data_IF_003028386731
#
_entry.id   IF_003028386731
#
_cell.length_a   1.000
_cell.length_b   1.000
_cell.length_c   1.000
_cell.angle_alpha   90.00
_cell.angle_beta   90.00
_cell.angle_gamma   90.00
#
_symmetry.space_group_name_H-M   'P 1'
#
loop_
_entity.id
_entity.type
_entity.pdbx_description
1 polymer ?
#
# COMPACT_ATOMS: atom_id res chain seq x y z
N UNK A 1 7.44 7.99 17.38
CA UNK A 1 7.98 6.66 16.23
C UNK A 1 7.87 5.48 16.63
N UNK A 2 6.59 4.49 16.69
CA UNK A 2 6.94 3.28 16.97
C UNK A 2 7.27 2.14 16.14
N UNK A 3 8.35 1.67 16.14
CA UNK A 3 8.58 0.46 14.97
C UNK A 3 8.46 -0.84 14.99
N UNK A 4 8.28 -1.96 14.28
CA UNK A 4 7.74 -3.30 14.57
C UNK A 4 8.79 -4.16 13.46
N UNK A 5 9.18 -5.12 14.21
CA UNK A 5 10.05 -6.16 13.88
C UNK A 5 8.95 -7.19 12.68
N UNK A 6 9.43 -7.17 11.56
CA UNK A 6 8.75 -7.86 10.57
C UNK A 6 9.16 -9.31 10.19
N UNK A 7 10.21 -8.93 10.20
CA UNK A 7 10.58 -10.94 9.89
C UNK A 7 12.56 -10.38 10.31
N UNK A 8 13.23 -11.38 11.43
CA UNK A 8 14.06 -11.61 11.57
C UNK A 8 14.90 -12.74 10.92
N UNK A 9 15.98 -12.71 10.44
CA UNK A 9 17.21 -13.92 10.51
C UNK A 9 18.09 -13.71 11.18
N UNK A 10 17.33 -14.76 12.11
CA UNK A 10 18.75 -14.75 13.38
C UNK A 10 20.36 -15.53 13.16
N UNK A 11 20.83 -14.51 12.76
CA UNK A 11 22.80 -14.73 12.34
C UNK A 11 22.63 -15.28 11.41
N UNK A 12 22.66 -14.46 10.57
CA UNK A 12 23.22 -14.87 8.73
C UNK A 12 24.30 -15.17 8.79
N UNK A 13 25.65 -14.75 9.53
CA UNK A 13 26.72 -14.83 9.65
C UNK A 13 27.36 -15.58 11.14
N UNK A 14 28.18 -16.40 11.37
CA UNK A 14 29.12 -16.60 12.40
C UNK A 14 30.51 -17.31 12.36
N UNK A 15 31.22 -16.73 13.00
CA UNK A 15 32.43 -17.70 13.15
C UNK A 15 32.75 -18.88 13.38
N UNK A 16 33.43 -19.39 12.57
CA UNK A 16 33.96 -20.95 12.60
C UNK A 16 33.60 -21.56 14.28
N UNK A 17 33.18 -22.76 13.90
CA UNK A 17 32.55 -23.81 15.12
C UNK A 17 33.76 -23.87 16.17
N UNK A 18 33.93 -23.27 17.59
CA UNK A 18 35.04 -22.89 18.50
C UNK A 18 35.67 -21.71 18.41
N UNK A 19 35.54 -21.25 17.35
CA UNK A 19 36.33 -19.68 17.55
C UNK A 19 35.30 -18.44 17.79
N UNK A 20 36.02 -17.15 18.66
CA UNK A 20 35.18 -16.05 19.16
C UNK A 20 35.35 -15.18 18.25
N UNK A 21 36.12 -15.27 17.16
CA UNK A 21 36.37 -14.52 15.88
C UNK A 21 36.55 -14.66 15.03
N UNK A 22 36.69 -14.61 13.90
CA UNK A 22 37.38 -14.44 13.07
C UNK A 22 37.47 -13.53 11.90
N UNK A 23 38.92 -13.50 11.64
CA UNK A 23 39.59 -12.28 10.71
C UNK A 23 38.94 -12.08 9.32
N UNK A 24 38.63 -10.99 8.28
CA UNK A 24 37.95 -11.21 7.21
C UNK A 24 38.39 -9.41 6.60
N UNK A 25 38.10 -9.25 5.58
CA UNK A 25 38.29 -8.30 4.81
C UNK A 25 36.98 -8.16 4.13
N UNK A 26 35.92 -8.59 3.84
CA UNK A 26 34.96 -8.19 3.41
C UNK A 26 33.95 -9.61 3.83
N UNK A 27 32.71 -9.55 3.95
CA UNK A 27 31.67 -10.89 3.58
C UNK A 27 30.47 -10.32 2.92
N UNK A 28 29.65 -11.16 2.08
CA UNK A 28 28.82 -10.93 1.04
C UNK A 28 28.00 -11.75 2.10
N UNK A 29 26.73 -11.17 2.68
CA UNK A 29 25.70 -12.34 2.68
C UNK A 29 24.49 -11.99 1.66
N UNK A 30 24.26 -12.88 1.31
CA UNK A 30 23.20 -13.30 0.42
C UNK A 30 21.80 -13.37 1.30
N UNK A 31 20.73 -12.84 0.83
CA UNK A 31 19.56 -12.48 1.57
C UNK A 31 18.42 -12.72 0.77
N UNK A 32 17.07 -13.42 1.31
CA UNK A 32 15.65 -13.71 0.94
C UNK A 32 14.84 -13.70 2.00
N UNK A 33 14.78 -12.28 2.39
CA UNK A 33 13.39 -12.07 3.30
C UNK A 33 12.05 -12.18 2.74
N UNK A 34 11.32 -13.18 3.32
CA UNK A 34 9.73 -13.36 3.45
C UNK A 34 9.16 -12.12 3.89
N UNK A 35 8.73 -11.25 2.93
CA UNK A 35 7.62 -10.14 3.13
C UNK A 35 6.18 -10.99 4.24
N UNK A 36 5.55 -10.05 5.50
CA UNK A 36 4.58 -10.51 5.71
C UNK A 36 3.42 -10.22 5.32
N UNK A 37 2.68 -11.32 4.59
CA UNK A 37 0.80 -10.69 4.13
C UNK A 37 0.35 -9.39 4.74
N UNK A 38 0.58 -9.21 6.00
CA UNK A 38 0.10 -8.36 6.82
C UNK A 38 0.97 -7.01 6.53
N UNK A 39 1.95 -7.00 6.04
CA UNK A 39 2.59 -5.52 5.62
C UNK A 39 1.99 -4.55 4.93
N UNK A 40 2.04 -3.44 5.50
CA UNK A 40 1.37 -1.99 4.53
C UNK A 40 1.88 -1.21 3.32
N UNK A 41 1.98 -0.76 2.91
CA UNK A 41 2.31 0.22 1.79
C UNK A 41 3.45 0.64 2.91
N UNK A 42 4.74 1.28 1.66
CA UNK A 42 5.33 2.62 2.56
C UNK A 42 4.20 4.36 1.97
N UNK A 43 4.07 4.79 2.36
CA UNK A 43 3.52 5.84 2.45
C UNK A 43 3.67 7.05 3.13
N UNK A 44 3.26 8.61 2.67
CA UNK A 44 2.54 9.58 3.41
C UNK A 44 1.28 10.33 3.15
N UNK A 45 0.85 10.08 3.93
CA UNK A 45 -0.99 10.78 4.79
C UNK A 45 -0.50 11.97 4.85
N UNK A 46 -0.88 13.27 4.02
CA UNK A 46 -0.86 14.27 4.26
C UNK A 46 -2.12 14.99 4.97
N UNK A 47 -3.01 14.98 5.16
CA UNK A 47 -4.46 15.12 5.62
C UNK A 47 -4.00 14.69 6.95
N UNK A 48 -2.53 13.83 7.41
CA UNK A 48 -2.75 13.35 9.01
C UNK A 48 -1.18 13.34 9.87
N UNK A 49 -0.60 14.24 8.87
CA UNK A 49 0.69 14.10 9.19
C UNK A 49 1.52 12.90 9.23
N UNK A 50 0.76 11.69 8.45
CA UNK A 50 1.45 10.53 8.90
C UNK A 50 2.16 9.77 8.23
N UNK A 51 3.06 9.02 8.53
CA UNK A 51 4.10 7.80 7.63
C UNK A 51 3.60 6.75 7.74
N UNK A 52 4.09 5.81 6.88
CA UNK A 52 4.63 4.56 7.41
C UNK A 52 5.86 4.50 6.11
N UNK A 53 7.05 4.06 7.04
CA UNK A 53 8.54 3.92 6.41
C UNK A 53 8.53 2.53 6.61
N UNK A 54 9.39 1.73 5.75
CA UNK A 54 10.17 0.59 6.14
C UNK A 54 12.07 0.41 5.79
N UNK A 55 12.16 -0.04 6.62
CA UNK A 55 13.49 -0.38 7.10
C UNK A 55 14.22 -1.95 7.03
N UNK A 56 15.34 -2.12 6.30
CA UNK A 56 16.27 -2.88 6.66
C UNK A 56 17.69 -2.73 7.81
N UNK A 57 17.13 -3.28 8.68
CA UNK A 57 18.58 -2.96 9.76
C UNK A 57 18.84 -4.39 9.50
N UNK A 58 20.46 -3.54 9.35
CA UNK A 58 21.77 -4.59 9.11
C UNK A 58 22.64 -4.27 11.27
N UNK A 59 22.71 -5.41 11.58
CA UNK A 59 23.16 -5.34 13.03
C UNK A 59 24.28 -6.49 12.57
N UNK A 60 25.85 -5.26 12.59
CA UNK A 60 27.14 -6.28 13.35
C UNK A 60 27.49 -5.92 14.63
N UNK A 61 28.18 -7.43 15.07
CA UNK A 61 28.55 -7.30 15.98
C UNK A 61 30.46 -8.19 15.59
N UNK A 62 31.27 -6.95 16.67
CA UNK A 62 32.80 -7.56 16.31
C UNK A 62 33.50 -7.50 17.04
N UNK A 63 34.54 -8.14 17.25
CA UNK A 63 35.67 -7.85 18.45
C UNK A 63 36.22 -9.46 18.48
N UNK A 64 37.64 -9.06 19.26
CA UNK A 64 38.53 -10.46 19.42
C UNK A 64 38.00 -10.97 20.51
N UNK A 65 37.57 -10.52 21.67
CA UNK A 65 37.03 -11.35 22.99
C UNK A 65 35.95 -10.08 23.53
N UNK A 66 35.51 -10.91 24.57
CA UNK A 66 34.25 -10.82 24.97
C UNK A 66 34.38 -9.31 25.70
N UNK A 67 35.76 -8.72 26.00
CA UNK A 67 35.78 -7.37 26.67
C UNK A 67 36.23 -6.31 26.24
N UNK A 68 35.99 -6.19 24.42
CA UNK A 68 36.37 -5.90 23.37
C UNK A 68 34.71 -5.81 22.50
N UNK A 69 34.00 -6.72 22.20
CA UNK A 69 33.11 -6.83 22.04
C UNK A 69 32.03 -5.59 21.88
N UNK A 70 31.94 -5.22 20.60
CA UNK A 70 30.88 -3.62 19.90
C UNK A 70 30.04 -4.31 18.69
N UNK A 71 28.82 -3.38 18.60
CA UNK A 71 27.66 -4.06 18.00
C UNK A 71 27.30 -2.65 17.60
N UNK A 72 27.24 -2.70 16.34
CA UNK A 72 26.53 -1.42 15.43
C UNK A 72 25.22 -1.80 14.62
N UNK A 73 24.41 -0.95 14.39
CA UNK A 73 23.02 -1.24 13.60
C UNK A 73 22.85 -0.12 12.81
N UNK A 74 22.65 -0.29 11.06
CA UNK A 74 22.62 0.65 10.05
C UNK A 74 21.59 0.01 9.25
N UNK A 75 20.68 1.01 8.78
CA UNK A 75 19.53 1.12 8.67
C UNK A 75 19.31 1.38 6.96
N UNK A 76 18.95 1.07 6.20
CA UNK A 76 18.52 1.24 4.98
C UNK A 76 16.94 1.29 4.23
N UNK A 77 16.56 2.09 4.17
CA UNK A 77 15.05 2.48 3.69
C UNK A 77 14.84 1.89 2.74
N UNK A 78 13.15 0.63 2.53
CA UNK A 78 12.91 0.21 1.80
C UNK A 78 11.81 0.80 1.25
N UNK A 79 11.27 0.80 -0.08
CA UNK A 79 10.10 1.34 -0.49
C UNK A 79 9.35 0.36 -0.72
N UNK A 80 8.08 0.10 -0.10
CA UNK A 80 7.35 -1.20 -0.14
C UNK A 80 5.91 -0.59 -0.64
N UNK A 81 5.87 -1.37 -2.05
CA UNK A 81 4.47 -0.72 -3.04
C UNK A 81 3.08 -2.00 -2.34
N UNK A 82 2.29 -1.88 -2.49
CA UNK A 82 1.26 -2.75 -2.48
C UNK A 82 0.41 -2.53 -3.33
N UNK A 83 -0.03 -3.20 -3.91
CA UNK A 83 -1.05 -3.59 -5.72
C UNK A 83 -2.48 -4.39 -5.29
N UNK A 84 -2.67 -4.93 -4.18
CA UNK A 84 -4.08 -4.95 -3.66
C UNK A 84 -5.46 -4.04 -3.68
N UNK A 85 -5.29 -3.02 -3.90
CA UNK A 85 -6.11 -1.83 -4.01
C UNK A 85 -6.86 -1.58 -5.91
N UNK A 86 -5.87 -1.79 -6.58
CA UNK A 86 -5.84 -1.30 -8.05
C UNK A 86 -7.33 -1.55 -8.66
N UNK A 87 -8.13 -0.39 -9.07
CA UNK A 87 -9.40 -0.47 -9.44
C UNK A 87 -9.82 -1.35 -10.49
N UNK A 88 -8.66 -2.05 -11.18
CA UNK A 88 -9.15 -3.13 -12.12
C UNK A 88 -9.69 -4.59 -11.98
N UNK A 89 -8.97 -4.66 -10.76
CA UNK A 89 -9.73 -5.84 -10.09
C UNK A 89 -10.82 -6.02 -9.80
N UNK A 90 -11.80 -7.31 -10.29
CA UNK A 90 -12.86 -7.79 -10.51
C UNK A 90 -13.48 -7.46 -9.16
N UNK A 91 -13.21 -7.52 -8.07
CA UNK A 91 -13.83 -7.40 -6.63
C UNK A 91 -13.75 -5.71 -6.61
N UNK A 92 -13.62 -4.57 -7.22
CA UNK A 92 -14.13 -3.38 -7.43
C UNK A 92 -14.42 -2.62 -8.58
N UNK A 93 -14.96 -4.12 -9.64
CA UNK A 93 -15.78 -3.64 -11.18
C UNK A 93 -17.22 -4.77 -11.05
N UNK A 94 -17.25 -4.98 -9.34
CA UNK A 94 -18.47 -5.57 -9.29
C UNK A 94 -19.55 -4.39 -8.24
N UNK A 95 -20.71 -3.94 -9.38
CA UNK A 95 -21.42 -2.35 -8.90
C UNK A 95 -21.72 -2.69 -6.98
N UNK A 96 -21.48 -1.60 -6.36
CA UNK A 96 -22.46 -1.87 -5.12
C UNK A 96 -23.82 -1.21 -4.88
N UNK A 97 -23.98 -1.99 -4.76
CA UNK A 97 -25.93 -1.33 -4.65
C UNK A 97 -26.60 -1.71 -3.09
N UNK A 98 -26.90 -0.64 -2.74
CA UNK A 98 -27.41 -0.90 -1.19
C UNK A 98 -28.56 0.66 -1.23
N UNK A 99 -29.67 -0.34 -0.95
CA UNK A 99 -31.43 0.03 -0.78
C UNK A 99 -31.57 -0.24 1.02
N UNK A 100 -31.55 1.53 1.27
CA UNK A 100 -32.06 1.72 2.38
C UNK A 100 -33.24 2.36 2.84
N UNK A 101 -35.15 2.06 3.64
CA UNK A 101 -35.84 2.92 4.04
C UNK A 101 -35.36 3.42 5.42
N UNK A 102 -36.10 4.94 5.10
CA UNK A 102 -36.02 5.68 6.26
C UNK A 102 -36.71 5.03 7.60
N UNK A 103 -36.35 5.60 8.52
CA UNK A 103 -36.68 5.11 9.68
C UNK A 103 -37.87 4.79 10.68
N UNK A 104 -39.00 5.93 9.60
CA UNK A 104 -40.39 5.61 9.56
C UNK A 104 -41.32 4.80 8.08
N UNK A 105 -40.12 4.14 7.85
CA UNK A 105 -40.16 3.31 6.88
C UNK A 105 -41.44 4.23 5.74
N UNK A 106 -41.22 4.88 4.96
CA UNK A 106 -41.88 6.01 4.39
C UNK A 106 -41.12 6.18 3.05
N UNK A 107 -40.39 6.11 2.94
CA UNK A 107 -39.20 6.62 1.74
C UNK A 107 -38.39 5.35 1.66
N UNK A 108 -37.72 5.06 0.71
CA UNK A 108 -36.71 4.04 0.17
C UNK A 108 -35.95 4.78 -0.46
N UNK A 109 -34.88 4.79 -0.01
CA UNK A 109 -33.37 4.99 -0.88
C UNK A 109 -32.44 4.14 -1.39
N UNK A 110 -32.29 4.50 -2.32
CA UNK A 110 -31.33 3.10 -3.58
C UNK A 110 -30.02 3.91 -3.85
N UNK A 111 -28.76 3.49 -3.67
CA UNK A 111 -27.90 4.01 -3.88
C UNK A 111 -27.15 2.87 -4.88
N UNK A 112 -26.44 3.47 -6.02
CA UNK A 112 -25.67 2.28 -6.99
C UNK A 112 -24.27 3.14 -6.87
N UNK A 113 -23.25 2.42 -6.39
CA UNK A 113 -21.46 2.87 -7.19
C UNK A 113 -21.57 2.13 -8.03
N UNK A 114 -20.87 2.03 -9.07
CA UNK A 114 -20.40 1.20 -10.26
C UNK A 114 -19.07 0.41 -9.92
N UNK A 115 -18.35 1.26 -9.37
CA UNK A 115 -16.74 1.07 -9.02
C UNK A 115 -16.30 1.46 -8.02
N UNK A 116 -15.90 0.80 -6.74
CA UNK A 116 -15.59 0.76 -5.31
C UNK A 116 -13.98 0.85 -5.02
N UNK A 117 -13.53 0.94 -6.20
CA UNK A 117 -11.91 1.56 -6.10
C UNK A 117 -11.48 2.51 -6.66
N UNK A 118 -11.21 3.70 -6.39
CA UNK A 118 -10.69 4.63 -7.10
C UNK A 118 -9.10 5.36 -6.87
N UNK A 119 -8.60 5.36 -8.30
CA UNK A 119 -7.32 5.79 -8.35
C UNK A 119 -7.22 8.13 -8.27
N UNK A 120 -6.34 8.78 -8.38
CA UNK A 120 -6.09 9.60 -8.61
C UNK A 120 -7.06 9.83 -10.28
N UNK A 121 -7.70 10.77 -10.05
CA UNK A 121 -8.38 11.71 -11.46
C UNK A 121 -9.33 10.69 -12.47
N UNK A 122 -9.28 9.12 -11.85
CA UNK A 122 -10.53 8.59 -12.16
C UNK A 122 -12.29 8.86 -11.79
N UNK A 123 -12.75 8.74 -12.74
CA UNK A 123 -14.30 9.20 -12.65
C UNK A 123 -15.44 8.06 -11.21
N UNK A 124 -15.03 9.66 -10.59
CA UNK A 124 -16.51 9.26 -9.57
C UNK A 124 -17.82 9.25 -10.46
N UNK A 125 -18.05 7.84 -10.22
CA UNK A 125 -20.37 8.14 -10.42
C UNK A 125 -20.78 7.29 -9.55
N UNK A 126 -21.81 8.16 -8.96
CA UNK A 126 -22.71 7.84 -7.48
C UNK A 126 -24.38 8.10 -8.12
N UNK A 127 -25.37 7.22 -8.47
CA UNK A 127 -26.46 7.12 -8.62
C UNK A 127 -26.90 7.27 -7.33
N UNK A 128 -28.03 7.80 -7.11
CA UNK A 128 -29.06 7.74 -5.66
C UNK A 128 -30.21 7.91 -6.36
N UNK A 129 -31.09 7.05 -5.76
CA UNK A 129 -32.81 6.96 -6.35
C UNK A 129 -33.82 7.28 -5.23
N UNK A 130 -34.16 8.07 -5.14
CA UNK A 130 -35.15 8.18 -3.68
C UNK A 130 -36.82 7.99 -4.14
N UNK A 131 -37.51 7.18 -3.47
CA UNK A 131 -38.95 6.91 -3.73
C UNK A 131 -39.76 6.76 -2.47
N UNK A 132 -40.90 6.95 -2.63
CA UNK A 132 -41.58 6.17 -2.08
C UNK A 132 -41.59 5.50 -1.27
N UNK A 133 -41.47 4.64 -0.21
CA UNK A 133 -41.83 2.93 0.46
C UNK A 133 -43.05 2.28 -0.54
N UNK A 134 -42.81 1.35 -1.89
CA UNK A 134 -43.92 1.10 -1.81
C UNK A 134 -44.63 -0.65 -1.03
N UNK A 135 -43.65 -0.99 -0.09
CA UNK A 135 -44.20 -1.46 0.99
C UNK A 135 -44.79 -0.93 2.14
N UNK A 136 -44.90 0.22 2.23
CA UNK A 136 -45.54 0.73 3.55
C UNK A 136 -47.16 1.53 2.54
N UNK A 137 -48.32 0.67 3.14
CA UNK A 137 -49.14 1.36 2.93
C UNK A 137 -49.75 2.30 3.73
N UNK A 138 -49.48 2.62 4.71
CA UNK A 138 -49.95 4.09 5.30
C UNK A 138 -49.01 5.26 5.24
N UNK A 139 -49.02 6.19 4.08
CA UNK A 139 -48.25 6.87 3.55
C UNK A 139 -48.31 8.65 4.49
N UNK A 140 -47.30 9.10 4.84
CA UNK A 140 -47.85 10.58 5.32
C UNK A 140 -48.08 11.49 4.25
N UNK A 141 -48.52 12.06 4.23
CA UNK A 141 -49.50 13.33 3.46
C UNK A 141 -48.27 14.18 3.27
N UNK A 142 -47.92 14.98 2.08
CA UNK A 142 -47.12 15.90 1.61
C UNK A 142 -45.57 15.89 2.61
N UNK A 143 -44.83 14.52 1.41
CA UNK A 143 -43.74 13.98 2.03
C UNK A 143 -42.72 14.53 0.67
N UNK A 144 -41.79 15.64 1.20
CA UNK A 144 -41.31 16.18 -0.20
C UNK A 144 -39.97 16.08 0.31
N UNK A 145 -39.26 15.93 -0.46
CA UNK A 145 -37.60 15.60 -0.72
C UNK A 145 -37.37 17.01 -0.16
N UNK A 146 -36.29 17.69 0.41
CA UNK A 146 -35.45 18.96 0.46
C UNK A 146 -34.35 18.96 -0.56
N UNK A 147 -33.41 18.24 0.39
CA UNK A 147 -31.79 17.82 -0.15
C UNK A 147 -31.30 16.71 -0.12
N UNK A 148 -30.71 16.43 -1.27
CA UNK A 148 -29.93 15.17 -1.01
C UNK A 148 -28.28 16.03 -1.12
N UNK A 149 -27.54 14.79 0.22
CA UNK A 149 -25.98 15.66 -0.13
C UNK A 149 -25.14 14.26 -0.23
N UNK A 150 -23.76 14.35 -0.73
CA UNK A 150 -23.13 13.00 -0.71
C UNK A 150 -21.42 13.82 -0.61
N UNK A 151 -21.27 13.02 0.33
CA UNK A 151 -20.09 13.69 1.09
C UNK A 151 -18.88 12.51 0.84
N UNK A 152 -17.98 12.47 0.85
CA UNK A 152 -16.54 11.61 0.79
C UNK A 152 -15.77 12.01 1.86
N UNK A 153 -15.64 10.90 3.01
CA UNK A 153 -14.93 10.96 3.84
C UNK A 153 -13.71 10.35 4.07
N UNK A 154 -12.50 10.65 4.72
CA UNK A 154 -11.71 10.19 5.09
C UNK A 154 -11.25 9.69 6.78
N UNK A 155 -11.01 8.60 7.32
CA UNK A 155 -11.33 8.06 8.18
C UNK A 155 -9.87 7.50 8.59
N UNK A 156 -9.31 8.29 9.51
CA UNK A 156 -8.12 7.48 10.24
C UNK A 156 -7.94 7.20 11.82
N UNK A 157 -8.20 5.40 11.80
CA UNK A 157 -8.13 5.32 13.11
C UNK A 157 -6.85 3.94 13.62
N UNK A 158 -6.58 5.13 14.65
CA UNK A 158 -4.96 4.45 15.51
C UNK A 158 -5.61 3.19 16.35
N UNK A 159 -4.47 2.04 16.68
CA UNK A 159 -4.87 0.92 17.56
C UNK A 159 -4.03 0.93 18.28
N UNK A 160 -2.84 2.11 18.55
CA UNK A 160 -1.90 1.63 19.40
C UNK A 160 -2.26 2.75 20.64
N UNK A 161 -1.68 2.77 21.80
CA UNK A 161 -1.87 4.18 22.87
C UNK A 161 -0.83 4.84 22.88
N UNK A 162 -1.69 6.27 22.26
CA UNK A 162 -0.68 7.62 22.02
C UNK A 162 -1.48 7.67 20.36
N UNK A 163 -2.65 6.94 19.52
CA UNK A 163 -3.15 7.44 18.64
C UNK A 163 -4.65 7.60 18.31
N UNK A 164 -4.95 8.40 17.48
CA UNK A 164 -6.78 9.42 18.15
C UNK A 164 -7.05 7.43 17.72
N UNK A 165 -8.33 7.43 18.35
CA UNK A 165 -9.09 6.53 18.50
C UNK A 165 -9.99 6.31 16.94
N UNK A 166 -10.51 7.60 16.82
CA UNK A 166 -11.37 7.41 15.19
C UNK A 166 -11.32 8.97 14.82
N UNK A 167 -10.56 9.48 13.53
CA UNK A 167 -10.61 10.78 13.28
C UNK A 167 -11.11 11.00 12.38
N UNK A 168 -11.91 11.51 11.51
CA UNK A 168 -12.80 12.24 10.19
C UNK A 168 -12.13 13.54 9.59
N UNK A 169 -12.04 13.42 8.26
CA UNK A 169 -11.79 14.41 7.62
C UNK A 169 -13.09 14.03 6.42
N UNK A 170 -13.29 14.98 6.04
CA UNK A 170 -14.36 15.30 5.33
C UNK A 170 -13.79 15.94 3.67
N UNK A 171 -13.50 15.24 2.46
CA UNK A 171 -12.56 15.62 1.50
C UNK A 171 -13.66 16.33 0.75
N UNK A 172 -14.52 15.74 0.63
CA UNK A 172 -15.84 16.99 -0.45
C UNK A 172 -17.48 16.49 -0.13
N UNK A 173 -17.87 17.35 -0.54
CA UNK A 173 -19.27 17.66 -0.49
C UNK A 173 -20.58 18.09 -1.52
N UNK A 174 -21.03 17.29 -1.49
CA UNK A 174 -22.12 18.44 -2.76
C UNK A 174 -23.52 18.35 -2.71
N UNK A 175 -24.00 19.37 -2.75
CA UNK A 175 -25.78 19.04 -2.23
C UNK A 175 -26.31 19.30 -3.65
N UNK A 176 -27.54 18.62 -3.13
CA UNK A 176 -28.64 19.11 -4.82
C UNK A 176 -29.68 19.45 -3.70
N UNK A 177 -30.43 20.70 -3.47
CA UNK A 177 -31.40 21.51 -3.62
C UNK A 177 -32.48 21.02 -4.54
N UNK A 178 -33.24 20.39 -3.53
CA UNK A 178 -34.43 19.52 -4.55
C UNK A 178 -35.80 19.54 -4.03
N UNK A 179 -36.11 20.58 -3.95
CA UNK A 179 -37.62 21.10 -2.63
C UNK A 179 -38.86 20.24 -3.85
N UNK A 180 -39.13 18.87 -4.19
CA UNK A 180 -39.72 17.93 -5.11
C UNK A 180 -41.03 17.12 -3.88
N UNK A 181 -42.09 16.68 -4.48
CA UNK A 181 -42.82 15.96 -3.81
C UNK A 181 -42.30 14.65 -4.11
N UNK A 182 -42.49 13.30 -3.23
CA UNK A 182 -41.60 12.25 -2.84
C UNK A 182 -42.76 11.51 -3.69
N UNK A 183 -42.45 10.74 -4.68
CA UNK A 183 -43.93 9.99 -5.70
C UNK A 183 -43.18 8.32 -5.74
N UNK A 184 -43.93 7.71 -6.02
CA UNK A 184 -43.92 6.21 -6.24
C UNK A 184 -42.48 5.88 -7.01
N UNK A 185 -42.63 6.70 -8.27
CA UNK A 185 -41.62 6.53 -9.08
C UNK A 185 -39.52 6.94 -8.97
N UNK A 186 -40.00 7.34 -7.76
CA UNK A 186 -38.61 8.18 -7.56
C UNK A 186 -38.48 9.13 -7.96
N UNK A 187 -37.42 10.07 -7.60
CA UNK A 187 -36.13 10.95 -8.32
C UNK A 187 -35.31 10.38 -8.17
N UNK A 188 -33.92 10.36 -9.31
CA UNK A 188 -32.40 10.28 -9.48
C UNK A 188 -32.07 11.36 -9.09
N UNK A 189 -30.43 11.28 -8.24
CA UNK A 189 -29.49 12.29 -8.67
C UNK A 189 -28.28 11.58 -8.75
N UNK A 190 -27.55 12.19 -9.45
CA UNK A 190 -26.46 11.69 -9.97
C UNK A 190 -25.02 12.55 -9.37
N UNK A 191 -24.40 11.98 -8.69
CA UNK A 191 -22.92 12.91 -8.40
C UNK A 191 -21.95 12.09 -9.32
N UNK A 192 -21.29 12.84 -9.90
CA UNK A 192 -20.17 12.88 -10.68
C UNK A 192 -19.05 13.86 -11.07
N UNK A 193 -17.87 13.29 -11.03
CA UNK A 193 -16.74 14.11 -10.79
C UNK A 193 -15.29 13.64 -11.24
N UNK A 194 -13.68 14.09 -11.31
CA UNK A 194 -13.04 13.16 -11.26
C UNK A 194 -12.60 13.10 -9.42
N UNK A 195 -11.94 12.23 -9.18
CA UNK A 195 -11.54 11.93 -7.52
C UNK A 195 -10.69 12.82 -7.43
N UNK A 196 -10.62 13.50 -6.30
CA UNK A 196 -9.36 14.38 -6.23
C UNK A 196 -8.39 14.16 -5.06
N UNK A 197 -7.58 13.43 -6.39
CA UNK A 197 -6.43 13.90 -6.41
C UNK A 197 -5.35 13.52 -7.74
N UNK A 198 -3.96 14.33 -7.84
CA UNK A 198 -3.43 14.74 -8.81
C UNK A 198 -1.77 14.03 -8.15
N UNK A 199 -1.50 13.06 -9.48
CA UNK A 199 -0.21 12.28 -9.27
C UNK A 199 0.58 12.36 -10.81
N UNK A 200 0.94 13.30 -10.71
CA UNK A 200 1.90 13.01 -12.28
C UNK A 200 3.10 12.32 -12.25
N UNK A 201 3.36 11.26 -11.07
CA UNK A 201 4.13 9.95 -11.57
C UNK A 201 3.65 8.63 -12.01
N UNK A 202 1.85 8.96 -11.77
CA UNK A 202 1.29 7.72 -12.09
C UNK A 202 1.43 7.50 -13.51
N UNK A 203 1.36 8.78 -14.29
CA UNK A 203 1.72 8.33 -16.10
C UNK A 203 3.17 7.87 -16.30
N UNK A 204 3.55 7.46 -15.70
CA UNK A 204 5.23 7.12 -16.09
C UNK A 204 4.70 5.15 -16.13
N UNK A 205 3.71 5.20 -15.77
CA UNK A 205 2.66 3.57 -15.47
C UNK A 205 2.17 3.15 -16.64
N UNK A 206 1.77 4.95 -18.03
CA UNK A 206 1.08 4.51 -19.19
C UNK A 206 2.01 3.52 -19.95
N UNK A 207 0.76 2.40 -21.00
CA UNK A 207 1.28 2.08 -21.82
C UNK A 207 2.31 2.75 -22.84
N UNK A 208 1.73 4.25 -23.05
CA UNK A 208 2.18 4.94 -23.86
C UNK A 208 3.60 5.17 -23.87
N UNK A 209 4.47 5.06 -22.73
CA UNK A 209 5.70 5.60 -22.17
C UNK A 209 6.22 4.04 -22.78
N UNK A 210 5.94 2.79 -22.81
CA UNK A 210 6.61 1.59 -22.18
C UNK A 210 6.34 1.26 -24.18
N UNK A 211 7.85 1.46 -24.48
CA UNK A 211 8.09 0.87 -25.33
C UNK A 211 7.95 -0.70 -25.82
N UNK A 212 7.09 -1.22 -26.54
CA UNK A 212 6.92 -2.38 -26.96
C UNK A 212 8.27 -2.96 -28.05
N UNK A 213 9.43 -3.30 -27.02
CA UNK A 213 10.26 -3.89 -27.15
C UNK A 213 9.85 -5.58 -27.03
N UNK A 214 9.38 -6.02 -28.27
CA UNK A 214 8.91 -7.13 -28.49
C UNK A 214 9.90 -8.53 -27.28
N UNK A 215 9.10 -9.14 -26.86
CA UNK A 215 9.30 -10.10 -25.42
C UNK A 215 9.36 -9.77 -24.07
N UNK A 216 9.84 -8.57 -23.80
CA UNK A 216 9.67 -8.97 -22.14
C UNK A 216 9.22 -7.45 -21.82
N UNK A 217 8.23 -6.87 -20.73
CA UNK A 217 7.80 -5.96 -20.59
C UNK A 217 8.41 -5.64 -19.05
N UNK A 218 10.08 -5.20 -19.83
CA UNK A 218 10.72 -4.73 -18.55
C UNK A 218 10.55 -3.48 -18.04
N UNK A 219 10.26 -2.87 -16.99
CA UNK A 219 10.47 -1.67 -16.38
C UNK A 219 11.30 -1.00 -16.80
N UNK A 220 11.85 0.39 -17.16
CA UNK A 220 12.90 0.84 -17.52
C UNK A 220 13.32 1.68 -16.68
N UNK A 221 12.33 1.88 -15.65
CA UNK A 221 12.75 2.85 -14.27
C UNK A 221 12.40 2.28 -13.28
N UNK A 222 13.72 1.90 -12.04
CA UNK A 222 13.48 1.68 -10.97
C UNK A 222 12.92 2.53 -9.71
N UNK A 223 11.96 2.93 -8.80
CA UNK A 223 11.10 3.29 -8.35
C UNK A 223 12.53 4.79 -7.64
N UNK A 224 13.80 4.06 -7.35
CA UNK A 224 15.02 5.06 -7.09
C UNK A 224 15.11 5.98 -7.90
N UNK A 225 15.09 6.34 -9.15
CA UNK A 225 15.81 7.19 -10.45
C UNK A 225 14.74 8.52 -10.03
N UNK A 226 13.32 8.28 -9.76
CA UNK A 226 12.58 9.70 -9.68
C UNK A 226 12.47 10.75 -9.06
N UNK A 227 13.40 10.50 -8.24
CA UNK A 227 12.97 11.38 -6.93
C UNK A 227 14.07 12.88 -7.26
N UNK A 228 14.67 13.30 -8.46
CA UNK A 228 15.41 14.31 -8.35
C UNK A 228 14.94 15.37 -8.65
N UNK A 229 13.36 15.83 -9.40
CA UNK A 229 12.96 16.98 -10.29
C UNK A 229 11.59 17.79 -10.05
N UNK A 230 11.21 17.48 -8.74
CA UNK A 230 10.17 18.32 -8.23
C UNK A 230 10.38 18.83 -7.25
N UNK A 231 9.67 19.58 -7.20
CA UNK A 231 9.40 20.52 -5.13
C UNK A 231 8.18 19.51 -5.07
N UNK A 232 8.43 18.02 -4.53
CA UNK A 232 7.60 17.54 -3.40
C UNK A 232 8.06 17.82 -1.87
N UNK A 233 7.07 18.24 -1.33
CA UNK A 233 7.43 17.98 0.21
C UNK A 233 8.23 16.88 0.63
N UNK A 234 9.54 17.13 1.41
CA UNK A 234 10.45 15.98 1.34
C UNK A 234 9.78 14.99 1.86
N UNK A 235 9.27 14.31 1.40
CA UNK A 235 8.83 12.56 2.32
C UNK A 235 10.75 12.34 2.98
N UNK A 236 10.40 11.35 3.79
CA UNK A 236 11.07 10.56 4.13
C UNK A 236 11.75 9.72 3.47
N UNK A 237 12.71 9.18 3.34
CA UNK A 237 13.43 8.36 2.69
C UNK A 237 12.57 7.13 2.45
N UNK A 238 12.23 5.87 1.66
CA UNK A 238 11.79 5.13 1.18
C UNK A 238 10.59 5.16 1.35
N UNK A 239 10.12 6.18 0.99
CA UNK A 239 8.69 6.66 0.82
C UNK A 239 8.25 6.48 -0.71
N UNK A 240 7.47 6.08 -1.68
CA UNK A 240 7.18 5.98 -3.16
C UNK A 240 6.57 7.10 -3.22
N UNK A 241 7.16 7.88 -4.52
CA UNK A 241 6.44 9.43 -5.20
C UNK A 241 5.25 9.12 -5.70
N UNK A 242 4.50 7.49 -5.53
CA UNK A 242 3.17 7.51 -6.07
C UNK A 242 2.66 7.60 -4.38
N UNK A 243 2.95 7.24 -3.54
CA UNK A 243 2.09 7.00 -2.65
C UNK A 243 2.09 8.52 -1.21
N UNK A 244 2.47 9.75 -2.11
CA UNK A 244 2.42 11.09 -1.35
C UNK A 244 0.99 11.58 -1.29
N UNK A 245 -0.10 10.89 -1.15
CA UNK A 245 -1.17 10.92 -1.46
C UNK A 245 -2.26 10.20 -0.51
N UNK A 246 -3.44 10.40 -0.27
CA UNK A 246 -4.33 10.09 1.01
C UNK A 246 -4.83 8.58 -0.40
N UNK A 247 -4.39 7.04 0.12
CA UNK A 247 -5.21 5.88 -0.01
C UNK A 247 -5.61 5.40 0.69
N UNK A 248 -6.21 4.11 0.60
CA UNK A 248 -6.77 3.14 1.33
C UNK A 248 -5.35 2.39 1.88
N UNK A 249 -5.05 2.41 3.37
CA UNK A 249 -4.38 1.73 4.31
C UNK A 249 -4.69 1.12 4.97
N UNK A 250 -4.22 -0.42 5.43
CA UNK A 250 -4.99 -1.29 6.74
C UNK A 250 -4.08 -1.56 7.43
N UNK A 251 -3.12 -1.08 8.32
CA UNK A 251 -2.05 -1.00 9.07
C UNK A 251 -2.29 -1.97 10.12
N UNK A 252 -1.64 -2.40 10.90
CA UNK A 252 -1.31 -2.61 12.64
C UNK A 252 -1.48 -1.81 13.52
N UNK A 253 -0.68 -0.58 13.19
CA UNK A 253 -0.41 0.72 13.65
C UNK A 253 -1.49 1.98 14.04
N UNK A 254 -1.97 1.92 12.09
CA UNK A 254 -2.66 2.95 12.03
C UNK A 254 -3.83 1.84 10.54
N UNK A 255 -5.46 3.04 10.28
CA UNK A 255 -5.69 2.59 9.24
C UNK A 255 -6.42 3.92 8.55
N UNK A 256 -6.24 4.21 7.51
CA UNK A 256 -6.77 5.09 6.84
C UNK A 256 -7.83 4.27 5.59
N UNK A 257 -9.13 4.58 5.80
CA UNK A 257 -10.87 4.49 5.34
C UNK A 257 -11.37 5.15 4.56
N UNK A 258 -12.05 5.29 3.40
CA UNK A 258 -12.77 6.08 3.04
C UNK A 258 -14.37 5.13 2.67
N UNK A 259 -14.97 6.18 3.08
CA UNK A 259 -16.42 6.24 3.38
C UNK A 259 -17.19 7.17 2.12
N UNK A 260 -18.23 6.62 1.75
CA UNK A 260 -19.19 8.08 0.66
C UNK A 260 -20.38 8.05 1.16
N UNK A 261 -20.82 9.31 2.28
CA UNK A 261 -22.22 9.25 2.93
C UNK A 261 -23.17 10.39 2.40
N UNK A 262 -24.31 9.61 2.07
CA UNK A 262 -25.27 10.04 1.40
C UNK A 262 -26.46 10.57 2.44
N UNK A 263 -26.77 12.14 2.65
CA UNK A 263 -27.74 12.69 3.64
C UNK A 263 -28.64 12.95 2.72
N UNK A 264 -29.94 12.40 3.07
CA UNK A 264 -31.54 12.98 2.14
C UNK A 264 -32.17 13.25 3.37
N UNK A 265 -32.39 15.05 3.22
CA UNK A 265 -33.06 15.55 4.04
C UNK A 265 -34.76 15.45 3.38
N UNK A 266 -35.71 15.31 4.15
CA UNK A 266 -37.22 15.23 3.94
C UNK A 266 -38.19 15.61 4.84
N UNK A 267 -39.18 16.72 4.38
CA UNK A 267 -39.97 17.24 5.00
C UNK A 267 -41.15 16.79 5.16
N UNK A 268 -41.49 16.75 6.49
CA UNK A 268 -42.66 15.92 6.95
C UNK A 268 -42.30 14.63 6.69
N UNK A 269 -41.44 13.72 6.63
CA UNK A 269 -40.54 12.56 6.92
C UNK A 269 -39.29 12.86 8.02
N UNK A 270 -38.66 11.26 8.07
CA UNK A 270 -37.61 11.28 8.83
C UNK A 270 -36.43 11.30 7.62
N UNK A 271 -35.52 12.19 8.05
CA UNK A 271 -34.25 12.27 7.20
C UNK A 271 -33.62 10.78 7.58
N UNK A 272 -32.59 10.36 6.64
CA UNK A 272 -31.94 9.43 6.21
C UNK A 272 -30.37 9.67 6.00
N UNK A 273 -29.44 8.71 6.93
CA UNK A 273 -28.00 8.62 6.05
C UNK A 273 -27.79 7.22 5.84
N UNK A 274 -27.11 7.34 4.50
CA UNK A 274 -26.81 6.21 4.57
C UNK A 274 -25.16 5.76 3.75
N UNK A 275 -24.38 5.00 4.23
CA UNK A 275 -22.81 4.95 4.29
C UNK A 275 -22.23 3.85 3.22
N UNK A 276 -21.54 4.06 2.43
CA UNK A 276 -21.20 3.31 1.59
C UNK A 276 -19.63 3.12 1.49
N UNK A 277 -18.72 1.99 1.68
CA UNK A 277 -17.40 1.62 1.97
C UNK A 277 -16.81 2.45 0.32
N UNK A 278 -15.56 3.05 0.80
CA UNK A 278 -14.87 3.25 -0.67
C UNK A 278 -13.42 3.06 -0.60
N UNK A 279 -12.77 2.26 -1.53
CA UNK A 279 -11.67 1.71 -1.60
C UNK A 279 -11.01 2.97 -2.28
N UNK A 280 -9.57 3.53 -2.13
CA UNK A 280 -8.70 4.74 -2.83
C UNK A 280 -7.40 4.23 -3.10
N UNK A 281 -7.23 3.58 -4.34
CA UNK A 281 -5.88 3.06 -4.60
C UNK A 281 -4.85 4.17 -5.28
N UNK A 282 -3.24 4.00 -4.46
CA UNK A 282 -2.47 4.74 -5.22
C UNK A 282 -1.89 5.53 -6.75
N UNK A 283 -2.45 4.12 -7.72
CA UNK A 283 -2.83 4.69 -8.98
C UNK A 283 -4.05 4.63 -9.60
N UNK A 284 -4.03 5.44 -10.91
CA UNK A 284 -5.15 5.57 -11.70
C UNK A 284 -5.73 4.29 -12.21
N UNK A 285 -6.80 4.34 -12.95
CA UNK A 285 -7.20 2.93 -13.53
C UNK A 285 -6.15 2.55 -15.11
N UNK A 286 -6.05 3.79 -15.55
CA UNK A 286 -4.94 3.56 -16.92
C UNK A 286 -3.83 2.78 -16.71
N UNK A 287 -2.85 3.32 -15.66
CA UNK A 287 -2.08 2.74 -15.24
C UNK A 287 -2.19 1.46 -14.60
N UNK A 288 -3.18 0.91 -14.06
CA UNK A 288 -3.64 -0.15 -13.66
C UNK A 288 -3.37 -1.15 -14.63
N UNK A 289 -3.68 -1.15 -16.28
CA UNK A 289 -3.61 -1.70 -17.07
C UNK A 289 -1.83 -2.38 -17.10
N UNK A 290 -1.27 -1.47 -17.47
CA UNK A 290 0.68 -1.58 -17.10
C UNK A 290 0.95 -2.54 -16.20
N UNK A 291 0.53 -1.84 -15.12
CA UNK A 291 0.93 -2.50 -13.71
C UNK A 291 -0.07 -4.15 -13.33
N UNK A 292 -0.74 -4.51 -14.05
CA UNK A 292 -1.42 -5.47 -13.90
C UNK A 292 -0.63 -6.70 -14.63
N UNK A 293 -0.19 -6.37 -16.05
CA UNK A 293 0.36 -6.74 -16.82
C UNK A 293 1.89 -7.34 -16.09
N UNK A 294 2.59 -6.40 -15.65
CA UNK A 294 3.86 -6.64 -14.78
C UNK A 294 3.57 -7.29 -13.68
N UNK A 295 2.87 -7.41 -12.95
CA UNK A 295 2.43 -7.84 -11.67
C UNK A 295 2.43 -9.14 -12.26
N UNK A 296 1.46 -10.05 -13.71
CA UNK A 296 1.59 -11.02 -14.03
C UNK A 296 3.08 -11.69 -14.56
N UNK A 297 3.73 -10.47 -14.99
CA UNK A 297 4.95 -11.07 -15.60
C UNK A 297 6.26 -11.34 -14.39
N UNK A 298 5.98 -10.70 -13.30
CA UNK A 298 6.97 -10.81 -12.29
C UNK A 298 6.42 -11.95 -11.15
N UNK A 299 5.33 -12.61 -11.53
CA UNK A 299 4.60 -14.01 -11.08
C UNK A 299 5.11 -14.97 -11.80
N UNK A 300 5.31 -14.94 -13.08
CA UNK A 300 6.06 -15.81 -13.96
C UNK A 300 7.51 -15.93 -13.72
N UNK A 301 8.33 -14.99 -13.41
CA UNK A 301 9.30 -15.02 -13.44
C UNK A 301 9.74 -15.96 -11.53
N UNK A 302 8.79 -15.45 -10.78
CA UNK A 302 8.82 -16.22 -9.83
C UNK A 302 8.61 -17.71 -9.47
N UNK A 303 8.09 -18.15 -10.65
CA UNK A 303 7.40 -19.29 -10.48
C UNK A 303 8.71 -20.08 -11.55
N UNK A 304 9.73 -19.12 -12.58
CA UNK A 304 10.78 -19.98 -12.97
C UNK A 304 12.27 -19.87 -12.03
N UNK A 305 11.94 -18.84 -10.85
CA UNK A 305 12.89 -19.02 -10.04
C UNK A 305 13.39 -19.60 -8.88
N UNK A 306 11.67 -20.09 -8.48
CA UNK A 306 11.44 -20.58 -7.69
C UNK A 306 10.86 -22.34 -7.53
N UNK A 307 10.54 -22.37 -8.62
CA UNK A 307 9.56 -23.49 -9.37
C UNK A 307 7.81 -23.38 -8.92
N UNK A 308 7.15 -23.79 -9.75
CA UNK A 308 5.87 -23.36 -9.75
C UNK A 308 5.23 -24.40 -8.41
N UNK A 309 5.87 -25.74 -7.76
CA UNK A 309 5.29 -25.62 -6.53
C UNK A 309 5.34 -25.21 -5.28
N UNK A 310 6.73 -24.59 -4.63
CA UNK A 310 7.30 -23.68 -3.75
C UNK A 310 6.60 -22.53 -4.62
N UNK A 311 6.13 -21.97 -5.41
CA UNK A 311 5.43 -20.71 -5.22
C UNK A 311 3.87 -20.92 -4.30
N UNK A 312 3.41 -22.05 -4.72
CA UNK A 312 2.00 -22.36 -4.59
C UNK A 312 1.89 -22.49 -3.06
N UNK A 313 2.87 -23.37 -2.59
CA UNK A 313 2.90 -23.31 -1.08
C UNK A 313 3.18 -22.27 -0.16
N UNK A 314 3.77 -21.47 -0.92
CA UNK A 314 4.24 -20.19 0.09
C UNK A 314 3.02 -19.40 0.02
N UNK A 315 1.84 -19.40 -1.50
CA UNK A 315 0.86 -18.25 -1.68
C UNK A 315 -0.43 -19.64 -0.81
N UNK A 316 -0.36 -20.49 -0.17
CA UNK A 316 -0.91 -21.33 0.51
C UNK A 316 -1.01 -21.13 1.89
N UNK A 317 0.30 -20.88 2.45
CA UNK A 317 0.92 -20.68 3.82
C UNK A 317 0.68 -19.27 4.51
N UNK A 318 0.26 -19.34 5.30
CA UNK A 318 -0.31 -18.18 6.32
C UNK A 318 0.74 -18.07 7.45
N UNK A 319 1.62 -18.87 7.52
CA UNK A 319 2.98 -18.98 8.09
C UNK A 319 4.00 -18.48 7.99
N UNK A 320 4.62 -17.25 8.56
CA UNK A 320 6.23 -16.48 8.06
C UNK A 320 6.91 -17.26 8.31
N UNK A 321 7.21 -18.44 9.26
CA UNK A 321 7.94 -19.34 9.68
C UNK A 321 8.23 -20.03 8.40
N UNK A 322 6.75 -20.98 7.93
CA UNK A 322 7.14 -21.52 6.79
C UNK A 322 7.90 -21.44 5.81
N UNK A 323 6.88 -20.12 5.57
CA UNK A 323 7.45 -19.28 4.22
C UNK A 323 8.94 -18.87 4.18
N UNK A 324 9.76 -18.84 5.32
CA UNK A 324 10.93 -18.24 5.88
C UNK A 324 11.89 -19.71 5.51
N UNK A 325 11.65 -20.71 5.77
CA UNK A 325 12.10 -22.28 5.66
C UNK A 325 12.10 -22.75 4.38
N UNK A 326 11.10 -21.91 3.52
CA UNK A 326 10.63 -22.61 2.11
C UNK A 326 12.08 -21.72 1.19
N UNK A 327 11.83 -20.38 1.40
CA UNK A 327 12.60 -19.18 0.90
C UNK A 327 14.21 -19.81 0.82
N UNK A 328 14.97 -20.09 2.26
CA UNK A 328 15.81 -20.07 2.87
C UNK A 328 16.98 -21.31 1.47
N UNK A 329 15.97 -21.91 1.62
CA UNK A 329 16.70 -23.06 0.21
C UNK A 329 16.72 -22.41 -0.88
N UNK A 330 16.78 -21.49 -1.49
CA UNK A 330 17.31 -20.70 -2.90
C UNK A 330 18.23 -19.77 -2.18
N UNK A 331 18.33 -19.62 -1.02
CA UNK A 331 19.27 -18.49 -0.23
C UNK A 331 21.09 -19.30 -0.70
N UNK A 332 21.82 -18.71 -1.61
CA UNK A 332 23.14 -19.22 -1.35
C UNK A 332 24.07 -19.00 0.01
N UNK A 333 25.39 -19.71 -0.03
CA UNK A 333 25.55 -19.54 1.26
C UNK A 333 26.51 -17.93 1.20
N UNK A 334 26.81 -17.69 2.23
CA UNK A 334 27.62 -16.66 2.35
C UNK A 334 29.14 -16.39 1.82
N UNK A 335 29.68 -15.42 1.26
CA UNK A 335 31.02 -15.47 0.69
C UNK A 335 31.81 -14.32 1.27
N UNK A 336 32.91 -15.44 1.68
CA UNK A 336 33.77 -14.86 2.88
C UNK A 336 34.70 -14.52 2.49
N UNK A 337 35.91 -13.37 2.65
CA UNK A 337 37.07 -12.48 2.01
C UNK A 337 37.69 -12.72 3.03
N UNK A 338 38.96 -13.65 2.43
CA UNK A 338 39.70 -13.68 3.62
C UNK A 338 41.18 -12.62 3.87
N UNK A 339 42.00 -12.88 4.49
CA UNK A 339 42.76 -11.63 4.54
C UNK A 339 44.03 -12.57 3.67
N UNK A 340 44.30 -12.87 2.37
CA UNK A 340 44.99 -13.01 1.43
C UNK A 340 44.53 -11.92 0.14
N UNK A 341 45.63 -12.41 -0.91
CA UNK A 341 45.68 -11.74 -2.30
C UNK A 341 44.83 -12.09 -3.14
N UNK A 342 43.90 -13.53 -3.26
CA UNK A 342 43.63 -13.71 -4.09
C UNK A 342 41.90 -12.89 -3.97
N UNK A 343 42.28 -13.23 -2.31
CA UNK A 343 40.61 -12.57 -2.40
C UNK A 343 40.54 -11.05 -2.24
N UNK A 344 41.78 -10.15 -1.98
CA UNK A 344 41.93 -8.87 -2.14
C UNK A 344 41.82 -8.37 -3.76
N UNK A 345 42.15 -9.28 -4.59
CA UNK A 345 41.93 -9.07 -6.23
C UNK A 345 40.50 -9.07 -6.61
N UNK A 346 39.50 -10.33 -6.09
CA UNK A 346 38.44 -10.80 -5.75
C UNK A 346 37.49 -9.17 -5.51
N UNK A 347 37.56 -8.65 -4.59
CA UNK A 347 37.20 -7.07 -4.39
C UNK A 347 37.24 -6.45 -5.06
N UNK A 348 38.12 -6.33 -6.19
CA UNK A 348 38.55 -5.24 -7.04
C UNK A 348 39.66 -4.31 -6.24
N UNK A 349 40.32 -4.79 -5.52
CA UNK A 349 41.53 -3.99 -4.58
C UNK A 349 42.72 -4.38 -6.04
N UNK A 350 43.73 -3.29 -5.78
CA UNK A 350 44.83 -3.31 -6.40
C UNK A 350 45.69 -3.89 -5.53
N UNK A 351 46.57 -5.02 -6.56
CA UNK A 351 47.73 -5.72 -5.39
C UNK A 351 48.99 -5.02 -4.75
N UNK A 352 49.26 -3.84 -5.69
CA UNK A 352 50.11 -3.19 -5.04
C UNK A 352 50.07 -2.81 -3.84
N UNK A 353 49.07 -2.36 -3.32
CA UNK A 353 48.34 -1.66 -2.03
C UNK A 353 47.97 -2.93 -0.91
N UNK A 354 48.49 -4.63 -1.63
CA UNK A 354 48.11 -5.26 -0.62
C UNK A 354 49.13 -5.36 0.94
N UNK A 355 48.58 -5.56 1.59
CA UNK A 355 49.32 -5.35 3.18
C UNK A 355 49.56 -4.20 3.44
N UNK A 356 49.99 -3.08 2.99
CA UNK A 356 49.60 -1.30 3.33
C UNK A 356 48.40 -1.37 4.17
N UNK A 357 47.32 -1.42 3.47
CA UNK A 357 46.12 -1.30 4.39
C UNK A 357 45.17 -1.96 5.17
N UNK A 358 45.93 -3.17 5.97
CA UNK A 358 45.47 -4.06 6.75
C UNK A 358 45.69 -3.36 7.84
N UNK A 359 46.31 -2.19 8.10
CA UNK A 359 46.45 -1.79 9.57
C UNK A 359 44.99 -0.71 9.97
N UNK A 360 44.03 -0.92 9.15
CA UNK A 360 43.11 0.31 10.14
C UNK A 360 41.39 -1.05 9.70
N UNK A 361 41.29 -1.79 9.58
CA UNK A 361 40.06 -2.70 10.40
C UNK A 361 39.87 -2.21 11.36
N UNK A 362 38.43 -2.01 11.79
CA UNK A 362 37.60 -1.09 13.13
C UNK A 362 38.32 -2.05 14.10
N UNK A 363 39.76 -1.43 15.08
CA UNK A 363 39.64 -1.80 16.20
C UNK A 363 38.86 -1.20 17.37
#
# INVERSE_FOLDING_TARGET
MKEYMLCKDPMVYAPPMGEFYQKLIALDIPLLIPIPRTITSSGFFPSWNASTVHYLCVRFTGGTSPHTEFSFEEKFAIPIKLYDTLPLYRQFNEPLVEQRPTSDNQVLVDLELPISSLGPLDPFHLRVKIGANPLHNKRKRNLRLKLVTMQIKEYMQGFDSGLPVKREIKLRSDTDECDKPITSDGTTHIFEFPFPYDNDFVHHFSLSDAQINNEELSVKFPSATFNKNRNLPKAAEGIPVTHTQGFTTLGRLFSIRYEIIVKVKISHGKDTVVTLPLTVSPFDRDSCEYLLSWIKGECLLARDRFTKETVNRIAASFKDEEVHMLLQRFCPPPVVYRVNKADWEALGYTVDNYGQLIIKCIE
#
